data_IF_734557575100
#
_entry.id   IF_734557575100
#
_cell.length_a   1.000
_cell.length_b   1.000
_cell.length_c   1.000
_cell.angle_alpha   90.00
_cell.angle_beta   90.00
_cell.angle_gamma   90.00
#
_symmetry.space_group_name_H-M   'P 1'
#
loop_
_entity.id
_entity.type
_entity.pdbx_description
1 polymer ?
#
# COMPACT_ATOMS: atom_id res chain seq x y z
N UNK A 1 -55.35 -26.69 20.85
CA UNK A 1 -53.61 -26.65 20.78
C UNK A 1 -52.68 -26.57 19.66
N UNK A 2 -53.42 -26.81 18.50
CA UNK A 2 -52.67 -26.37 17.05
C UNK A 2 -52.41 -25.45 16.65
N UNK A 3 -53.04 -23.98 17.41
CA UNK A 3 -52.51 -22.57 16.47
C UNK A 3 -51.45 -21.58 17.17
N UNK A 4 -51.68 -22.24 19.02
CA UNK A 4 -50.42 -21.53 19.58
C UNK A 4 -48.87 -21.98 19.16
N UNK A 5 -49.33 -23.46 18.80
CA UNK A 5 -47.68 -24.22 18.39
C UNK A 5 -47.20 -24.12 17.17
N UNK A 6 -48.41 -23.52 16.10
CA UNK A 6 -47.71 -23.21 14.88
C UNK A 6 -47.12 -21.74 14.73
N UNK A 7 -47.52 -20.54 16.02
CA UNK A 7 -47.17 -19.35 16.04
C UNK A 7 -45.77 -19.71 16.22
N UNK A 8 -45.58 -20.39 17.51
CA UNK A 8 -44.30 -20.05 18.18
C UNK A 8 -43.65 -20.66 17.27
N UNK A 9 -44.07 -21.80 16.30
CA UNK A 9 -42.60 -22.02 14.97
C UNK A 9 -42.39 -20.74 14.04
N UNK A 10 -43.29 -20.15 14.11
CA UNK A 10 -42.99 -19.30 12.71
C UNK A 10 -42.41 -18.16 13.73
N UNK A 11 -42.22 -17.59 14.59
CA UNK A 11 -41.66 -16.75 15.45
C UNK A 11 -39.86 -17.24 15.58
N UNK A 12 -40.04 -18.45 15.91
CA UNK A 12 -38.73 -19.16 15.78
C UNK A 12 -38.31 -19.03 14.37
N UNK A 13 -38.89 -19.59 13.57
CA UNK A 13 -37.86 -19.42 12.15
C UNK A 13 -37.67 -18.01 11.76
N UNK A 14 -38.40 -16.67 11.88
CA UNK A 14 -37.91 -15.66 11.63
C UNK A 14 -37.09 -15.10 12.19
N UNK A 15 -36.64 -15.48 13.52
CA UNK A 15 -35.73 -15.20 14.42
C UNK A 15 -34.62 -15.92 14.23
N UNK A 16 -34.64 -16.83 13.70
CA UNK A 16 -33.31 -18.04 13.06
C UNK A 16 -33.01 -17.15 11.96
N UNK A 17 -33.85 -16.73 10.97
CA UNK A 17 -33.65 -15.86 10.06
C UNK A 17 -32.78 -14.62 9.64
N UNK A 18 -33.21 -13.86 10.26
CA UNK A 18 -32.83 -12.77 11.22
C UNK A 18 -31.60 -12.65 11.50
N UNK A 19 -31.01 -13.82 12.20
CA UNK A 19 -29.72 -13.72 13.33
C UNK A 19 -28.53 -14.25 11.95
N UNK A 20 -29.42 -15.69 11.13
CA UNK A 20 -28.37 -15.21 9.78
C UNK A 20 -27.92 -14.50 9.01
N UNK A 21 -28.85 -13.36 8.78
CA UNK A 21 -28.24 -12.24 8.19
C UNK A 21 -26.95 -11.71 9.31
N UNK A 22 -27.32 -11.35 10.27
CA UNK A 22 -26.33 -10.57 10.80
C UNK A 22 -24.71 -11.31 10.66
N UNK A 23 -24.60 -12.40 10.54
CA UNK A 23 -23.50 -13.39 10.47
C UNK A 23 -22.86 -13.07 9.18
N UNK A 24 -23.83 -13.02 7.93
CA UNK A 24 -23.06 -12.97 6.42
C UNK A 24 -23.17 -11.33 6.68
N UNK A 25 -23.27 -10.12 7.56
CA UNK A 25 -22.82 -9.40 7.08
C UNK A 25 -21.28 -8.58 7.92
N UNK A 26 -21.20 -9.61 9.21
CA UNK A 26 -20.04 -9.72 9.62
C UNK A 26 -18.99 -10.43 8.87
N UNK A 27 -19.38 -11.10 7.93
CA UNK A 27 -18.06 -11.84 7.30
C UNK A 27 -17.56 -10.94 6.13
N UNK A 28 -18.60 -10.12 5.46
CA UNK A 28 -17.84 -9.35 4.44
C UNK A 28 -17.06 -8.32 4.65
N UNK A 29 -17.64 -7.04 6.58
CA UNK A 29 -16.94 -6.70 6.78
C UNK A 29 -15.14 -7.26 7.34
N UNK A 30 -14.80 -8.40 7.25
CA UNK A 30 -13.45 -9.23 7.59
C UNK A 30 -13.05 -8.90 6.48
N UNK A 31 -13.09 -9.28 5.35
CA UNK A 31 -12.43 -9.42 4.04
C UNK A 31 -12.07 -8.12 3.49
N UNK A 32 -12.63 -7.09 3.12
CA UNK A 32 -12.18 -5.97 2.96
C UNK A 32 -11.21 -5.21 3.88
N UNK A 33 -11.05 -5.24 4.97
CA UNK A 33 -10.20 -4.60 6.04
C UNK A 33 -8.96 -5.37 5.69
N UNK A 34 -8.82 -7.17 5.88
CA UNK A 34 -7.81 -7.92 5.65
C UNK A 34 -6.97 -7.44 4.34
N UNK A 35 -7.80 -7.72 3.05
CA UNK A 35 -6.94 -7.28 1.83
C UNK A 35 -6.35 -5.90 1.40
N UNK A 36 -7.59 -4.71 1.61
CA UNK A 36 -7.13 -3.08 1.31
C UNK A 36 -5.72 -2.94 2.33
N UNK A 37 -6.01 -3.47 3.33
CA UNK A 37 -5.35 -3.39 4.54
C UNK A 37 -3.91 -3.70 4.61
N UNK A 38 -3.47 -4.63 3.42
CA UNK A 38 -2.25 -4.96 3.48
C UNK A 38 -1.70 -4.68 2.25
N UNK A 39 -2.51 -4.26 1.37
CA UNK A 39 -2.21 -3.58 0.13
C UNK A 39 -1.32 -1.84 0.61
N UNK A 40 -2.17 -1.30 1.57
CA UNK A 40 -1.60 0.16 1.53
C UNK A 40 -0.49 -0.42 2.31
N UNK A 41 -0.23 -0.99 3.20
CA UNK A 41 0.72 -1.56 4.12
C UNK A 41 2.22 -1.36 3.35
N UNK A 42 2.04 -2.21 2.00
CA UNK A 42 3.04 -2.97 1.46
C UNK A 42 3.00 -1.61 0.29
N UNK A 43 2.49 -0.98 -0.28
CA UNK A 43 3.06 -0.08 -0.92
C UNK A 43 3.79 0.82 -0.15
N UNK A 44 2.99 1.48 1.16
CA UNK A 44 3.96 2.63 1.90
C UNK A 44 4.92 2.08 2.08
N UNK A 45 5.48 1.07 2.54
CA UNK A 45 6.71 -0.09 2.58
C UNK A 45 7.67 0.11 1.52
N UNK A 46 7.04 -0.19 0.45
CA UNK A 46 7.90 -0.37 -1.19
C UNK A 46 8.20 1.62 -1.35
N UNK A 47 7.40 1.88 -1.12
CA UNK A 47 8.06 3.42 -1.26
C UNK A 47 8.79 4.12 -0.55
N UNK A 48 8.69 4.24 0.80
CA UNK A 48 9.52 4.10 1.99
C UNK A 48 10.68 3.89 2.32
N UNK A 49 11.27 2.36 1.86
CA UNK A 49 12.48 2.28 1.59
C UNK A 49 12.87 2.14 0.20
N UNK A 50 12.36 2.52 -0.78
CA UNK A 50 13.36 2.77 -1.83
C UNK A 50 13.54 4.72 -1.86
N UNK A 51 12.76 5.17 -1.06
CA UNK A 51 13.35 6.52 -0.93
C UNK A 51 14.07 6.97 0.10
N UNK A 52 14.43 5.91 1.27
CA UNK A 52 15.49 5.65 1.85
C UNK A 52 16.39 5.63 1.59
N UNK A 53 16.72 4.68 0.94
CA UNK A 53 17.64 4.02 0.12
C UNK A 53 18.26 4.74 -0.86
N UNK A 54 17.61 5.40 -1.69
CA UNK A 54 18.00 6.69 -2.86
C UNK A 54 18.02 7.97 -2.06
N UNK A 55 17.53 8.63 -1.12
CA UNK A 55 18.47 9.17 -0.57
C UNK A 55 19.51 8.85 0.03
N UNK A 56 19.81 7.94 0.74
CA UNK A 56 21.55 8.03 1.31
C UNK A 56 22.19 8.14 0.59
N UNK A 57 22.00 7.19 -0.05
CA UNK A 57 22.98 7.10 -1.77
C UNK A 57 23.27 8.34 -2.18
N UNK A 58 22.19 9.14 -2.89
CA UNK A 58 22.42 10.57 -3.50
C UNK A 58 22.80 11.84 -2.32
N UNK A 59 22.32 11.92 -1.19
CA UNK A 59 23.39 13.02 -0.23
C UNK A 59 24.67 12.36 -0.36
N UNK A 60 25.25 11.73 -0.76
CA UNK A 60 26.66 11.64 -0.39
C UNK A 60 27.52 11.80 -2.25
N UNK A 61 26.14 11.34 -2.87
CA UNK A 61 27.02 11.09 -4.29
C UNK A 61 26.85 12.66 -4.81
N UNK A 62 26.20 13.26 -4.38
CA UNK A 62 25.63 14.90 -4.74
C UNK A 62 26.37 15.65 -4.18
N UNK A 63 26.76 15.22 -2.95
CA UNK A 63 28.13 16.40 -2.34
C UNK A 63 29.16 15.74 -2.93
N UNK A 64 29.40 14.54 -3.25
CA UNK A 64 30.97 14.51 -4.14
C UNK A 64 30.72 15.32 -6.17
N UNK A 65 29.86 15.37 -6.23
CA UNK A 65 29.41 15.20 -7.81
C UNK A 65 29.34 16.80 -7.37
N UNK A 66 28.74 18.18 -6.40
CA UNK A 66 28.98 19.20 -6.60
C UNK A 66 30.50 19.94 -6.09
N UNK A 67 30.95 19.12 -5.14
CA UNK A 67 32.60 19.14 -5.14
C UNK A 67 33.31 19.18 -6.21
N UNK A 68 33.11 18.23 -7.00
CA UNK A 68 33.77 17.90 -8.61
C UNK A 68 33.58 18.87 -9.84
N UNK A 69 32.03 19.45 -9.97
CA UNK A 69 31.74 20.54 -10.69
C UNK A 69 32.46 21.94 -10.16
N UNK A 70 32.85 22.39 -9.07
CA UNK A 70 33.09 23.41 -8.23
C UNK A 70 34.76 23.42 -8.82
N UNK A 71 35.71 22.46 -8.59
CA UNK A 71 36.98 22.17 -9.63
C UNK A 71 36.73 22.06 -10.82
N UNK A 72 36.01 21.04 -11.55
CA UNK A 72 35.72 21.10 -12.92
C UNK A 72 34.67 21.61 -13.41
N UNK A 73 34.46 22.90 -14.01
CA UNK A 73 32.51 22.33 -14.39
C UNK A 73 32.36 21.91 -15.42
N UNK A 74 33.36 21.46 -16.21
CA UNK A 74 32.77 20.53 -17.45
C UNK A 74 32.47 19.25 -17.03
N UNK A 75 32.53 18.90 -15.82
CA UNK A 75 31.95 17.61 -14.97
C UNK A 75 30.51 17.52 -14.97
N UNK A 76 29.63 18.75 -15.15
CA UNK A 76 28.29 18.84 -14.91
C UNK A 76 27.17 17.86 -15.50
N UNK A 77 27.25 17.90 -16.44
CA UNK A 77 26.99 16.76 -17.51
C UNK A 77 27.23 15.56 -16.93
N UNK A 78 28.32 15.26 -16.78
CA UNK A 78 28.45 13.07 -16.58
C UNK A 78 28.24 13.49 -14.63
N UNK A 79 28.21 14.40 -13.88
CA UNK A 79 27.85 14.45 -12.78
C UNK A 79 26.10 14.07 -12.68
N UNK A 80 25.53 14.71 -13.45
CA UNK A 80 23.97 15.13 -13.68
C UNK A 80 23.13 13.36 -14.31
N UNK A 81 24.41 12.53 -15.31
CA UNK A 81 23.47 11.43 -15.51
C UNK A 81 23.66 10.66 -14.38
N UNK A 82 24.39 10.58 -13.23
CA UNK A 82 24.83 9.63 -12.30
C UNK A 82 23.91 9.68 -10.67
N UNK A 83 23.53 11.43 -10.77
CA UNK A 83 22.47 11.96 -9.74
C UNK A 83 20.80 11.21 -10.53
N UNK A 84 21.25 11.45 -11.77
CA UNK A 84 19.37 11.02 -12.21
C UNK A 84 19.55 9.37 -12.37
N UNK A 85 20.23 8.21 -12.61
CA UNK A 85 20.34 7.31 -12.36
C UNK A 85 20.11 6.92 -10.85
N UNK A 86 20.33 7.43 -9.97
CA UNK A 86 19.97 7.19 -8.55
C UNK A 86 18.74 7.47 -8.11
N UNK A 87 18.05 8.42 -9.08
CA UNK A 87 16.41 9.15 -8.82
C UNK A 87 15.79 7.74 -9.62
N UNK A 88 16.05 7.31 -10.47
CA UNK A 88 15.60 6.05 -10.72
C UNK A 88 15.23 4.93 -9.76
N UNK A 89 16.14 4.83 -9.04
CA UNK A 89 16.14 3.73 -7.90
C UNK A 89 14.51 4.46 -7.49
N UNK A 90 14.11 5.75 -7.00
CA UNK A 90 13.15 6.30 -6.11
C UNK A 90 12.11 5.93 -7.01
N UNK A 91 12.18 6.00 -8.28
CA UNK A 91 10.89 6.13 -9.56
C UNK A 91 10.75 4.62 -9.25
N UNK A 92 11.70 3.95 -9.45
CA UNK A 92 10.92 2.18 -9.67
C UNK A 92 10.17 1.84 -8.11
N UNK A 93 10.58 2.34 -7.04
CA UNK A 93 10.07 2.03 -6.00
C UNK A 93 8.51 2.59 -6.00
N UNK A 94 8.11 3.97 -6.94
CA UNK A 94 6.82 4.34 -6.95
C UNK A 94 6.06 3.68 -7.74
N UNK A 95 6.49 3.05 -8.84
CA UNK A 95 5.92 2.17 -9.92
C UNK A 95 5.76 1.22 -9.09
N UNK A 96 6.56 0.08 -8.02
CA UNK A 96 5.77 -1.05 -7.52
C UNK A 96 4.82 -0.52 -6.59
N UNK A 97 4.63 0.77 -6.27
CA UNK A 97 3.97 0.90 -4.72
C UNK A 97 2.35 1.24 -5.69
N UNK A 98 2.40 1.93 -6.85
CA UNK A 98 1.11 2.07 -7.55
C UNK A 98 0.81 0.83 -8.17
N UNK A 99 2.04 -0.54 -7.97
CA UNK A 99 1.79 -1.48 -9.12
C UNK A 99 0.80 -2.53 -7.89
N UNK A 100 0.90 -2.38 -6.41
CA UNK A 100 0.32 -3.04 -5.57
C UNK A 100 -1.22 -2.15 -5.16
N UNK A 101 -1.23 -0.91 -5.75
CA UNK A 101 -2.08 -0.50 -4.90
C UNK A 101 -3.50 -0.94 -6.29
N UNK A 102 -3.03 -0.80 -7.37
CA UNK A 102 -3.88 -0.86 -8.89
C UNK A 102 -4.24 -2.59 -8.91
N UNK A 103 -3.42 -3.29 -8.81
CA UNK A 103 -3.22 -4.64 -9.21
C UNK A 103 -3.75 -5.44 -7.82
#
# INVERSE_FOLDING_TARGET
MRLSRFVTFAFIAIGVALSITGLVYAQAGAKEVSESGYKMIGAGLAMGLAGLGTGLGMGTASAAAVAAIAEKPETFSKALIFIVFLEAIAIYGLVVAFMIMVF
#
